data_IF_805267549739
#
_entry.id   IF_805267549739
#
_cell.length_a   1.000
_cell.length_b   1.000
_cell.length_c   1.000
_cell.angle_alpha   90.00
_cell.angle_beta   90.00
_cell.angle_gamma   90.00
#
_symmetry.space_group_name_H-M   'P 1'
#
loop_
_entity.id
_entity.type
_entity.pdbx_description
1 polymer ?
#
# COMPACT_ATOMS: atom_id res chain seq x y z
N UNK A 1 -12.02 -5.21 37.23
CA UNK A 1 -11.26 -4.51 37.43
C UNK A 1 -10.41 -3.13 36.10
N UNK A 2 -10.45 -2.36 36.17
CA UNK A 2 -9.86 -1.27 35.01
C UNK A 2 -8.29 -1.65 34.81
N UNK A 3 -7.58 -1.55 34.44
CA UNK A 3 -6.46 -1.51 33.91
C UNK A 3 -5.70 -0.84 32.46
N UNK A 4 -4.63 0.11 32.91
CA UNK A 4 -3.41 0.55 31.94
C UNK A 4 -4.11 -0.59 30.69
N UNK A 5 -4.12 -0.04 29.62
CA UNK A 5 -4.36 -0.87 28.51
C UNK A 5 -2.76 -0.90 27.75
N UNK A 6 -2.27 -2.24 27.57
CA UNK A 6 -0.80 -2.46 26.86
C UNK A 6 -0.62 -1.84 25.77
N UNK A 7 -1.62 -1.51 24.88
CA UNK A 7 -1.77 -0.85 23.58
C UNK A 7 -1.56 1.06 24.17
N UNK A 8 -1.13 1.17 25.12
CA UNK A 8 -0.93 2.51 25.35
C UNK A 8 1.22 2.91 25.10
N UNK A 9 1.43 4.13 24.53
CA UNK A 9 2.97 4.47 24.74
C UNK A 9 3.16 5.65 25.17
N UNK A 10 3.82 5.74 26.08
CA UNK A 10 4.07 7.10 27.25
C UNK A 10 5.43 7.32 26.68
N UNK A 11 6.04 8.63 26.55
CA UNK A 11 7.36 9.42 26.29
C UNK A 11 6.89 10.25 26.45
N UNK A 12 8.24 11.07 26.43
CA UNK A 12 8.63 12.39 26.69
C UNK A 12 9.76 12.90 26.00
N UNK A 13 10.05 13.78 25.32
CA UNK A 13 10.76 14.06 24.28
C UNK A 13 11.35 15.65 24.71
N UNK A 14 12.21 16.60 24.55
CA UNK A 14 12.28 18.17 24.55
C UNK A 14 11.35 18.88 25.41
N UNK A 15 11.18 18.19 26.54
CA UNK A 15 10.02 18.62 28.04
C UNK A 15 8.64 18.68 27.05
N UNK A 16 8.42 18.54 26.11
CA UNK A 16 7.05 17.82 25.56
C UNK A 16 6.33 16.05 26.50
N UNK A 17 5.35 16.09 26.79
CA UNK A 17 5.19 14.75 27.49
C UNK A 17 3.86 14.31 27.17
N UNK A 18 4.12 12.63 25.84
CA UNK A 18 3.43 12.40 24.95
C UNK A 18 2.53 11.11 25.49
N UNK A 19 1.32 10.70 25.03
CA UNK A 19 0.74 9.66 25.24
C UNK A 19 0.31 8.80 23.84
N UNK A 20 0.33 7.76 23.43
CA UNK A 20 -0.46 7.33 22.43
C UNK A 20 -1.19 6.40 22.74
N UNK A 21 -2.25 5.87 22.03
CA UNK A 21 -3.23 4.60 22.46
C UNK A 21 -3.16 4.03 21.04
N UNK A 22 -2.89 2.76 21.10
CA UNK A 22 -3.08 2.17 19.41
C UNK A 22 -4.91 1.40 19.31
N UNK A 23 -5.52 1.35 20.41
CA UNK A 23 -6.89 1.02 20.41
C UNK A 23 -7.93 1.93 19.73
N UNK A 24 -7.64 3.33 20.09
CA UNK A 24 -7.90 4.43 19.69
C UNK A 24 -7.76 5.13 18.53
N UNK A 25 -6.30 5.07 18.57
CA UNK A 25 -5.50 5.78 17.59
C UNK A 25 -5.12 7.07 18.12
N UNK A 26 -5.34 7.49 19.59
CA UNK A 26 -5.61 8.51 19.91
C UNK A 26 -3.91 9.00 20.54
N UNK A 27 -3.75 10.70 20.16
CA UNK A 27 -2.46 10.40 20.70
C UNK A 27 -2.70 12.11 21.24
N UNK A 28 -2.05 11.78 22.38
CA UNK A 28 -2.32 13.65 23.20
C UNK A 28 -1.00 13.98 24.12
N UNK A 29 -1.32 15.70 24.27
CA UNK A 29 0.34 15.87 25.03
C UNK A 29 -0.75 15.81 26.39
N UNK A 30 0.46 15.60 27.88
CA UNK A 30 0.02 15.71 28.83
C UNK A 30 0.50 17.11 29.56
N UNK A 31 0.17 17.53 30.36
CA UNK A 31 0.69 18.23 31.60
C UNK A 31 2.11 17.23 32.67
N UNK A 32 3.01 17.74 32.64
CA UNK A 32 4.39 17.14 33.28
C UNK A 32 3.69 16.41 34.92
N UNK A 33 2.54 17.03 35.17
CA UNK A 33 2.25 16.49 36.58
C UNK A 33 1.26 15.44 36.04
N UNK A 34 0.44 15.57 35.19
CA UNK A 34 -0.08 13.95 34.64
C UNK A 34 0.25 12.98 34.28
N UNK A 35 1.61 13.52 33.42
CA UNK A 35 2.74 12.42 32.79
C UNK A 35 3.15 11.65 34.24
N UNK A 36 3.34 12.30 35.27
CA UNK A 36 4.07 11.66 36.35
C UNK A 36 3.09 11.00 36.53
N UNK A 37 1.81 11.67 37.48
CA UNK A 37 0.97 11.01 38.29
C UNK A 37 0.30 9.50 37.30
N UNK A 38 0.30 9.64 36.34
CA UNK A 38 -0.06 8.23 35.24
C UNK A 38 1.06 7.35 35.52
N UNK A 39 2.41 7.97 35.57
CA UNK A 39 3.72 6.96 35.59
C UNK A 39 3.74 6.26 37.14
N UNK A 40 3.64 6.85 38.13
CA UNK A 40 3.35 6.57 39.38
C UNK A 40 2.01 5.20 39.52
N UNK A 41 1.08 5.62 38.96
CA UNK A 41 -0.13 4.89 38.87
C UNK A 41 -0.05 3.42 38.65
N UNK A 42 0.57 3.65 37.08
CA UNK A 42 0.94 2.71 36.31
C UNK A 42 2.31 1.29 36.67
N UNK A 43 3.26 2.07 37.63
CA UNK A 43 4.20 1.10 38.31
C UNK A 43 3.87 0.21 39.36
N UNK A 44 2.36 1.31 40.07
CA UNK A 44 1.95 0.31 40.73
C UNK A 44 0.60 -0.62 40.39
N UNK A 45 0.03 -0.52 39.51
CA UNK A 45 -0.58 -1.59 39.16
C UNK A 45 -2.26 -1.13 39.10
N UNK A 46 -2.41 0.67 39.62
CA UNK A 46 -3.64 1.01 40.26
C UNK A 46 -3.94 2.06 39.60
N UNK A 47 -4.97 1.97 38.59
CA UNK A 47 -5.44 3.04 37.70
C UNK A 47 -6.37 4.23 38.76
N UNK A 48 -7.40 3.91 39.68
CA UNK A 48 -7.57 4.39 40.80
C UNK A 48 -7.15 5.72 41.21
N UNK A 49 -5.29 5.55 41.49
CA UNK A 49 -4.96 7.07 41.96
C UNK A 49 -5.16 8.33 41.43
N UNK A 50 -5.32 7.90 39.59
CA UNK A 50 -5.32 8.71 38.54
C UNK A 50 -6.82 9.88 38.90
N UNK A 51 -6.58 11.00 39.08
CA UNK A 51 -8.13 12.01 38.72
C UNK A 51 -9.26 11.24 38.25
N UNK A 52 -10.57 11.98 39.15
CA UNK A 52 -11.55 10.99 38.28
C UNK A 52 -11.95 11.51 36.93
N UNK A 53 -11.53 12.73 36.91
CA UNK A 53 -11.86 13.72 35.65
C UNK A 53 -10.95 13.34 34.43
N UNK A 54 -9.42 13.27 34.63
CA UNK A 54 -8.50 12.83 33.99
C UNK A 54 -8.62 11.30 33.31
N UNK A 55 -9.21 10.52 34.15
CA UNK A 55 -9.40 9.09 34.08
C UNK A 55 -10.86 9.22 33.79
N UNK A 56 -11.93 9.40 33.45
CA UNK A 56 -12.98 9.09 32.59
C UNK A 56 -12.21 9.89 31.22
N UNK A 57 -11.42 10.61 30.71
CA UNK A 57 -10.65 10.87 29.23
C UNK A 57 -10.30 9.97 29.13
N UNK A 58 -9.60 9.73 29.85
CA UNK A 58 -8.43 8.20 29.47
C UNK A 58 -9.14 7.02 29.20
N UNK A 59 -10.25 7.03 29.41
CA UNK A 59 -11.35 5.52 29.42
C UNK A 59 -12.11 6.00 27.76
N UNK A 60 -12.22 7.30 27.44
CA UNK A 60 -12.47 7.38 26.40
C UNK A 60 -12.06 7.06 25.16
N UNK A 61 -10.51 7.36 25.38
CA UNK A 61 -9.76 7.28 24.44
C UNK A 61 -8.77 6.26 24.60
N UNK A 62 -9.67 5.10 25.43
CA UNK A 62 -9.20 3.40 25.17
C UNK A 62 -7.65 3.75 26.42
N UNK A 63 -7.28 4.42 26.90
CA UNK A 63 -5.63 4.25 27.39
C UNK A 63 -6.02 3.31 28.63
N UNK A 64 -7.35 3.49 29.75
CA UNK A 64 -8.00 2.55 30.61
C UNK A 64 -9.06 1.78 30.35
N UNK A 65 -9.00 0.73 30.04
CA UNK A 65 -9.87 -0.45 29.70
C UNK A 65 -9.96 -1.76 30.72
N UNK A 66 -10.90 -2.38 30.58
CA UNK A 66 -11.67 -3.07 31.43
C UNK A 66 -10.85 -4.38 31.12
N UNK A 67 -10.54 -5.03 29.59
CA UNK A 67 -9.94 -6.07 28.95
C UNK A 67 -9.43 -5.58 27.70
N UNK A 68 -7.98 -5.96 27.34
CA UNK A 68 -7.57 -5.25 26.06
C UNK A 68 -7.63 -6.15 25.33
N UNK A 69 -7.92 -8.16 25.81
CA UNK A 69 -8.12 -9.10 24.89
C UNK A 69 -9.61 -8.83 24.38
N UNK A 70 -10.81 -8.52 24.70
CA UNK A 70 -11.76 -7.71 24.53
C UNK A 70 -11.87 -6.63 23.46
N UNK A 71 -11.05 -5.83 23.84
CA UNK A 71 -11.17 -4.49 22.44
C UNK A 71 -10.57 -4.81 21.35
N UNK A 72 -9.37 -5.81 21.22
CA UNK A 72 -8.59 -6.63 20.10
C UNK A 72 -9.34 -7.25 19.14
N UNK A 73 -10.57 -8.12 20.08
CA UNK A 73 -11.40 -9.09 19.49
C UNK A 73 -12.44 -8.35 18.79
N UNK A 74 -12.48 -7.17 19.20
CA UNK A 74 -13.50 -6.13 18.11
C UNK A 74 -13.16 -5.62 17.15
N UNK A 75 -11.72 -5.04 17.34
CA UNK A 75 -11.16 -4.77 16.10
C UNK A 75 -10.88 -6.56 14.96
N UNK A 76 -10.69 -7.48 15.35
CA UNK A 76 -10.92 -8.40 14.79
C UNK A 76 -12.05 -8.69 13.74
N UNK A 77 -12.84 -8.52 15.12
CA UNK A 77 -14.54 -8.66 14.59
C UNK A 77 -14.96 -7.61 12.67
N UNK A 78 -14.47 -6.30 13.06
CA UNK A 78 -14.23 -5.58 12.15
C UNK A 78 -13.77 -6.32 10.91
N UNK A 79 -12.17 -6.82 11.32
CA UNK A 79 -11.86 -7.04 9.61
C UNK A 79 -12.12 -8.05 9.29
N UNK A 80 -12.66 -8.95 10.04
CA UNK A 80 -13.26 -10.34 9.80
C UNK A 80 -14.71 -9.94 8.42
N UNK A 81 -15.65 -9.23 9.12
CA UNK A 81 -16.52 -8.30 8.53
C UNK A 81 -16.36 -7.68 7.13
N UNK A 82 -15.38 -6.99 7.11
CA UNK A 82 -15.09 -5.80 6.15
C UNK A 82 -14.43 -7.55 4.92
N UNK A 83 -13.55 -8.21 5.17
CA UNK A 83 -12.34 -9.29 4.58
C UNK A 83 -13.65 -10.51 3.63
N UNK A 84 -14.79 -10.29 4.40
CA UNK A 84 -15.67 -11.48 3.60
C UNK A 84 -16.98 -10.50 3.05
N UNK A 85 -17.11 -9.16 3.49
CA UNK A 85 -18.30 -8.45 2.44
C UNK A 85 -18.13 -8.47 0.81
N UNK A 86 -19.40 -8.78 0.34
CA UNK A 86 -19.30 -8.97 -0.98
C UNK A 86 -19.84 -7.94 -1.85
N UNK A 87 -19.88 -6.65 -0.61
CA UNK A 87 -20.69 -5.27 -1.51
C UNK A 87 -19.98 -5.05 -2.34
N UNK A 88 -18.26 -4.76 -2.16
CA UNK A 88 -16.98 -4.55 -3.53
C UNK A 88 -16.57 -5.52 -4.12
N UNK A 89 -16.44 -5.56 -5.26
CA UNK A 89 -15.27 -6.23 -6.45
C UNK A 89 -13.98 -5.41 -6.74
N UNK A 90 -12.94 -5.70 -6.35
CA UNK A 90 -11.84 -5.35 -6.33
C UNK A 90 -11.12 -6.45 -7.18
N UNK A 91 -10.71 -6.12 -9.02
CA UNK A 91 -10.13 -6.44 -9.70
C UNK A 91 -8.60 -6.03 -10.25
N UNK A 92 -7.67 -6.93 -9.92
CA UNK A 92 -6.60 -6.46 -10.69
C UNK A 92 -6.06 -7.39 -12.01
N UNK A 93 -6.65 -6.56 -13.41
CA UNK A 93 -6.31 -7.53 -14.48
C UNK A 93 -5.36 -7.15 -15.07
N UNK A 94 -4.82 -8.12 -15.70
CA UNK A 94 -3.34 -8.03 -16.57
C UNK A 94 -3.98 -8.57 -17.98
N UNK A 95 -4.07 -7.48 -18.85
CA UNK A 95 -4.29 -7.73 -20.38
C UNK A 95 -3.24 -8.83 -21.00
N UNK A 96 -1.82 -8.95 -20.25
CA UNK A 96 -0.56 -8.90 -20.97
C UNK A 96 0.07 -9.01 -19.73
N UNK A 97 1.09 -10.73 -20.05
CA UNK A 97 2.08 -10.53 -19.06
C UNK A 97 3.58 -9.83 -20.18
N UNK A 98 3.36 -9.37 -21.40
CA UNK A 98 4.19 -8.89 -21.96
C UNK A 98 4.61 -7.68 -21.76
N UNK A 99 5.96 -7.37 -21.42
CA UNK A 99 6.64 -6.09 -21.25
C UNK A 99 7.45 -5.75 -22.33
N UNK A 100 7.26 -4.26 -22.99
CA UNK A 100 8.17 -3.83 -23.99
C UNK A 100 9.75 -3.50 -23.22
N UNK A 101 9.64 -3.16 -21.80
CA UNK A 101 11.50 -3.36 -20.75
C UNK A 101 11.48 -4.33 -20.73
N UNK A 102 13.01 -4.21 -20.34
CA UNK A 102 13.54 -5.62 -19.96
C UNK A 102 14.89 -4.98 -18.96
N UNK A 103 13.79 -4.61 -17.97
CA UNK A 103 14.20 -4.09 -16.47
C UNK A 103 14.86 -5.27 -15.59
N UNK A 104 16.27 -5.26 -14.94
CA UNK A 104 16.46 -6.34 -14.87
C UNK A 104 16.32 -6.82 -13.60
N UNK A 105 15.56 -5.79 -12.31
CA UNK A 105 14.98 -6.12 -11.13
C UNK A 105 13.35 -6.68 -10.95
N UNK A 106 12.90 -7.01 -12.60
CA UNK A 106 11.94 -7.08 -12.40
C UNK A 106 11.08 -7.86 -11.70
N UNK A 107 9.98 -7.84 -10.87
CA UNK A 107 9.92 -9.12 -10.44
C UNK A 107 8.75 -10.49 -10.54
N UNK A 108 8.64 -9.82 -11.97
CA UNK A 108 7.29 -10.46 -12.84
C UNK A 108 8.19 -11.23 -13.78
N UNK A 109 9.63 -10.58 -14.05
CA UNK A 109 10.68 -11.94 -14.36
C UNK A 109 10.49 -11.78 -15.47
N UNK A 110 10.97 -12.41 -16.92
CA UNK A 110 10.94 -12.40 -18.32
C UNK A 110 10.65 -14.06 -18.28
N UNK A 111 8.89 -13.82 -18.50
CA UNK A 111 8.28 -14.60 -19.09
C UNK A 111 8.39 -15.25 -20.41
N UNK A 112 8.94 -16.54 -20.25
CA UNK A 112 8.96 -17.15 -21.55
C UNK A 112 8.02 -16.94 -23.00
N UNK A 113 6.57 -16.63 -22.30
CA UNK A 113 5.56 -16.52 -23.19
C UNK A 113 5.08 -15.31 -22.79
N UNK A 114 5.13 -14.42 -23.63
CA UNK A 114 3.52 -12.84 -23.09
C UNK A 114 1.99 -13.18 -23.61
N UNK A 115 1.68 -14.31 -23.32
CA UNK A 115 0.53 -14.45 -23.02
C UNK A 115 -0.41 -13.14 -23.26
N UNK A 116 -1.55 -12.76 -24.40
CA UNK A 116 -2.34 -11.64 -23.91
C UNK A 116 -4.14 -12.51 -24.08
N UNK A 117 -4.42 -11.30 -23.27
CA UNK A 117 -6.19 -11.80 -22.87
C UNK A 117 -6.80 -11.70 -24.53
N UNK A 118 -7.73 -13.10 -24.56
CA UNK A 118 -8.43 -13.09 -25.53
C UNK A 118 -9.82 -13.27 -25.04
N UNK A 119 -10.68 -12.85 -26.33
CA UNK A 119 -12.24 -12.28 -26.43
C UNK A 119 -13.30 -12.94 -25.59
N UNK A 120 -12.65 -14.21 -25.37
CA UNK A 120 -13.47 -15.39 -24.61
C UNK A 120 -12.83 -15.31 -23.17
N UNK A 121 -11.95 -14.94 -22.68
CA UNK A 121 -11.22 -14.26 -21.36
C UNK A 121 -12.07 -13.05 -21.01
N UNK A 122 -12.45 -12.26 -21.76
CA UNK A 122 -12.86 -11.18 -21.75
C UNK A 122 -14.20 -10.92 -21.26
N UNK A 123 -15.32 -11.68 -22.37
CA UNK A 123 -16.47 -12.19 -21.69
C UNK A 123 -16.81 -12.89 -20.51
N UNK A 124 -15.66 -13.98 -19.96
CA UNK A 124 -15.57 -14.54 -19.26
C UNK A 124 -15.65 -13.86 -17.91
N UNK A 125 -15.09 -12.36 -17.71
CA UNK A 125 -14.88 -11.35 -17.11
C UNK A 125 -16.37 -10.93 -16.95
N UNK A 126 -16.71 -10.44 -17.66
CA UNK A 126 -18.04 -10.17 -17.49
C UNK A 126 -19.03 -10.82 -16.92
N UNK A 127 -19.11 -11.91 -17.40
CA UNK A 127 -20.01 -13.03 -16.69
C UNK A 127 -19.70 -13.43 -15.41
N UNK A 128 -18.18 -13.15 -14.79
CA UNK A 128 -17.87 -12.69 -13.41
C UNK A 128 -18.33 -12.05 -12.65
N UNK A 129 -18.28 -10.55 -13.58
CA UNK A 129 -18.54 -9.80 -12.08
C UNK A 129 -20.31 -9.95 -12.61
N UNK A 130 -20.79 -10.17 -13.11
CA UNK A 130 -22.21 -10.26 -13.09
C UNK A 130 -23.06 -11.77 -12.21
N UNK A 131 -22.06 -12.74 -11.70
CA UNK A 131 -22.27 -13.54 -10.92
C UNK A 131 -21.98 -12.75 -9.45
N UNK A 132 -21.54 -11.77 -9.55
CA UNK A 132 -21.41 -11.15 -8.28
C UNK A 132 -22.02 -10.03 -8.01
N UNK A 133 -23.66 -10.36 -8.13
CA UNK A 133 -24.40 -9.39 -8.23
C UNK A 133 -24.64 -8.73 -6.72
N UNK A 134 -24.37 -8.74 -5.71
CA UNK A 134 -24.41 -8.06 -4.45
C UNK A 134 -23.35 -6.99 -4.20
N UNK A 135 -22.28 -7.01 -5.51
CA UNK A 135 -21.10 -5.97 -5.47
C UNK A 135 -22.29 -4.61 -6.08
N UNK A 136 -21.72 -3.58 -5.08
CA UNK A 136 -22.42 -2.46 -5.08
C UNK A 136 -21.39 -1.33 -6.40
N UNK A 137 -19.96 -1.51 -6.14
CA UNK A 137 -18.94 -1.09 -6.19
C UNK A 137 -17.96 -2.10 -7.61
N UNK A 138 -17.38 -1.50 -8.17
CA UNK A 138 -16.17 -2.07 -8.77
C UNK A 138 -15.44 -1.35 -9.19
N UNK A 139 -13.95 -2.02 -8.54
CA UNK A 139 -12.95 -1.23 -8.80
C UNK A 139 -11.70 -2.19 -9.49
N UNK A 140 -11.34 -1.51 -10.37
CA UNK A 140 -10.05 -2.04 -11.72
C UNK A 140 -8.84 -2.00 -11.57
N UNK A 141 -7.74 -2.34 -11.27
CA UNK A 141 -6.46 -1.48 -11.68
C UNK A 141 -5.92 -2.33 -12.58
N UNK A 142 -5.56 -1.88 -13.71
CA UNK A 142 -4.75 -2.33 -14.71
C UNK A 142 -3.87 -2.41 -14.75
N UNK A 143 -3.08 -3.71 -14.69
CA UNK A 143 -1.93 -4.51 -14.34
C UNK A 143 -1.23 -5.01 -15.19
N UNK A 144 0.17 -5.85 -14.85
CA UNK A 144 0.73 -7.12 -15.98
C UNK A 144 2.02 -6.30 -16.38
N UNK A 145 2.67 -7.00 -17.57
CA UNK A 145 3.83 -6.92 -17.83
C UNK A 145 3.87 -4.83 -18.56
N UNK A 146 3.37 -4.69 -19.34
CA UNK A 146 2.87 -3.51 -19.83
C UNK A 146 1.59 -3.41 -20.38
N UNK A 147 0.47 -2.63 -19.80
CA UNK A 147 -0.75 -2.82 -19.51
C UNK A 147 -1.16 -2.01 -20.90
N UNK A 148 -0.91 -0.92 -21.24
CA UNK A 148 -0.70 0.10 -22.38
C UNK A 148 -0.20 -0.50 -23.94
N UNK A 149 0.20 -1.62 -23.95
CA UNK A 149 0.75 -3.04 -25.11
C UNK A 149 -0.81 -3.46 -25.78
N UNK A 150 -2.15 -3.39 -24.68
CA UNK A 150 -3.05 -4.21 -24.72
C UNK A 150 -4.35 -2.96 -24.45
N UNK A 151 -3.87 -1.52 -24.95
CA UNK A 151 -4.78 -0.40 -24.97
C UNK A 151 -6.14 -0.62 -25.38
N UNK A 152 -6.40 -1.00 -26.56
CA UNK A 152 -7.71 -1.61 -27.31
C UNK A 152 -8.45 -2.88 -26.27
N UNK A 153 -7.77 -3.84 -25.91
CA UNK A 153 -8.49 -4.81 -24.82
C UNK A 153 -8.60 -4.00 -23.87
N UNK A 154 -8.09 -2.92 -22.99
CA UNK A 154 -8.65 -1.98 -22.16
C UNK A 154 -9.73 -1.18 -22.13
N UNK A 155 -9.70 -0.73 -23.27
CA UNK A 155 -10.89 0.38 -23.72
C UNK A 155 -12.35 -0.99 -23.98
N UNK A 156 -12.11 -2.05 -24.80
CA UNK A 156 -13.74 -3.10 -25.03
C UNK A 156 -13.99 -3.47 -23.75
N UNK A 157 -12.93 -4.20 -22.92
CA UNK A 157 -13.42 -4.76 -21.64
C UNK A 157 -13.88 -3.50 -20.17
N UNK A 158 -13.58 -2.17 -20.49
CA UNK A 158 -13.56 -0.95 -19.73
C UNK A 158 -15.62 -0.96 -20.67
N UNK A 159 -15.63 -0.73 -21.83
CA UNK A 159 -16.83 -0.08 -22.07
C UNK A 159 -18.14 -1.18 -21.99
N UNK A 160 -17.42 -2.48 -21.46
CA UNK A 160 -18.38 -3.72 -21.45
C UNK A 160 -19.04 -3.81 -19.80
N UNK A 161 -17.94 -3.32 -19.04
CA UNK A 161 -17.98 -3.05 -17.74
C UNK A 161 -19.11 -2.06 -17.28
N UNK A 162 -19.06 -1.07 -17.76
CA UNK A 162 -19.86 0.72 -17.70
C UNK A 162 -21.11 -0.09 -17.99
N UNK A 163 -21.73 -0.87 -19.42
CA UNK A 163 -22.37 -1.41 -19.68
C UNK A 163 -23.51 -2.03 -18.44
N UNK A 164 -23.19 -2.70 -17.33
CA UNK A 164 -23.47 -3.38 -16.34
C UNK A 164 -23.96 -2.11 -15.32
N UNK A 165 -23.79 -1.10 -15.34
CA UNK A 165 -24.18 0.02 -14.49
C UNK A 165 -24.06 -0.03 -13.24
N UNK A 166 -23.17 -1.16 -12.68
CA UNK A 166 -22.77 -0.88 -11.23
C UNK A 166 -21.78 0.44 -11.31
N UNK A 167 -21.37 1.20 -9.85
CA UNK A 167 -20.38 2.38 -9.70
C UNK A 167 -19.06 1.57 -10.19
N UNK A 168 -18.74 2.05 -11.20
CA UNK A 168 -17.37 1.42 -11.61
C UNK A 168 -15.86 2.86 -11.30
N UNK A 169 -14.72 2.11 -11.27
CA UNK A 169 -13.17 3.30 -10.84
C UNK A 169 -12.31 2.72 -11.34
N UNK A 170 -11.45 3.43 -12.04
CA UNK A 170 -10.20 2.26 -12.86
C UNK A 170 -9.11 3.08 -12.09
N UNK A 171 -7.81 2.42 -11.98
CA UNK A 171 -6.47 3.11 -11.96
C UNK A 171 -5.67 2.24 -13.10
N UNK A 172 -4.47 2.51 -12.90
CA UNK A 172 -3.75 1.95 -13.72
C UNK A 172 -2.02 2.19 -13.57
N UNK A 173 -1.28 1.13 -13.07
CA UNK A 173 -0.10 1.09 -13.26
C UNK A 173 1.02 0.52 -14.24
N UNK A 174 1.77 1.02 -15.33
CA UNK A 174 2.44 1.61 -16.41
C UNK A 174 3.87 1.73 -15.94
N UNK A 175 4.71 1.30 -17.37
CA UNK A 175 6.45 1.93 -17.47
C UNK A 175 5.50 3.54 -18.33
N UNK A 176 4.91 3.96 -18.70
CA UNK A 176 4.18 5.51 -19.49
C UNK A 176 4.76 5.33 -20.37
N UNK A 177 5.88 4.59 -21.08
CA UNK A 177 6.34 4.54 -22.64
C UNK A 177 5.09 4.64 -23.10
N UNK A 178 4.18 3.99 -23.43
CA UNK A 178 3.34 4.13 -24.67
C UNK A 178 2.18 4.79 -24.72
N UNK A 179 1.96 5.83 -23.83
CA UNK A 179 1.22 7.00 -24.00
C UNK A 179 1.50 7.60 -25.04
N UNK A 180 0.28 8.21 -25.11
CA UNK A 180 0.01 9.38 -26.61
C UNK A 180 -1.09 10.39 -26.68
N UNK A 181 -1.05 11.34 -27.27
CA UNK A 181 -2.71 12.15 -27.27
C UNK A 181 -3.62 11.54 -26.73
N UNK A 182 -4.13 10.61 -28.36
CA UNK A 182 -5.28 9.63 -27.91
C UNK A 182 -5.52 9.16 -26.89
N UNK A 183 -4.33 8.47 -26.31
CA UNK A 183 -4.74 7.20 -24.75
C UNK A 183 -5.09 8.04 -23.79
N UNK A 184 -4.03 9.19 -23.48
CA UNK A 184 -4.36 10.21 -22.70
C UNK A 184 -5.81 11.01 -22.53
N UNK A 185 -6.35 11.22 -23.72
CA UNK A 185 -7.79 11.77 -23.93
C UNK A 185 -8.84 10.28 -23.33
N UNK A 186 -8.50 9.33 -23.72
CA UNK A 186 -9.38 8.43 -23.45
C UNK A 186 -9.77 7.71 -21.75
N UNK A 187 -8.82 8.15 -20.86
CA UNK A 187 -8.42 8.05 -19.65
C UNK A 187 -9.69 7.71 -18.59
N UNK A 188 -10.37 9.49 -19.38
CA UNK A 188 -11.45 10.22 -18.70
C UNK A 188 -12.69 9.18 -19.28
N UNK A 189 -12.98 8.83 -20.45
CA UNK A 189 -13.94 7.61 -20.53
C UNK A 189 -14.02 6.55 -19.97
N UNK A 190 -12.83 6.38 -20.28
CA UNK A 190 -12.14 4.94 -19.32
C UNK A 190 -12.80 4.68 -17.98
N UNK A 191 -13.10 5.72 -17.51
CA UNK A 191 -12.53 6.09 -16.02
C UNK A 191 -11.71 6.35 -14.95
N UNK A 192 -10.50 6.28 -15.77
CA UNK A 192 -8.93 5.51 -15.32
C UNK A 192 -8.58 6.94 -14.44
N UNK A 193 -8.99 7.36 -12.98
CA UNK A 193 -8.49 8.24 -12.69
C UNK A 193 -7.54 8.63 -11.81
N UNK A 194 -6.68 7.46 -11.73
CA UNK A 194 -5.42 7.53 -11.43
C UNK A 194 -4.38 6.69 -12.13
N UNK A 195 -3.12 6.71 -12.63
CA UNK A 195 -1.67 6.39 -13.21
C UNK A 195 -0.59 6.73 -12.53
N UNK A 196 -0.22 5.02 -11.53
CA UNK A 196 1.14 5.15 -11.43
C UNK A 196 2.52 4.84 -12.67
N UNK A 197 3.44 5.74 -12.81
CA UNK A 197 4.66 5.28 -13.24
C UNK A 197 6.06 5.63 -12.80
N UNK A 198 6.29 4.82 -13.08
CA UNK A 198 7.97 3.97 -12.49
C UNK A 198 8.86 5.13 -13.11
N UNK A 199 9.69 5.83 -12.45
CA UNK A 199 11.13 6.52 -12.76
C UNK A 199 11.64 6.03 -11.32
N UNK A 200 13.19 5.40 -11.76
CA UNK A 200 14.57 4.93 -10.92
C UNK A 200 15.08 6.37 -10.69
N UNK A 201 15.46 7.09 -11.19
CA UNK A 201 16.36 8.43 -11.10
C UNK A 201 16.33 9.09 -12.22
N UNK A 202 17.23 10.18 -12.26
CA UNK A 202 17.86 11.18 -13.66
C UNK A 202 17.64 9.96 -14.48
N UNK A 203 18.17 10.88 -16.33
CA UNK A 203 17.80 10.08 -16.73
C UNK A 203 19.30 9.07 -16.96
N UNK A 204 20.10 9.55 -16.50
CA UNK A 204 21.13 8.27 -15.98
C UNK A 204 21.04 6.97 -15.45
N UNK A 205 20.57 7.22 -13.97
CA UNK A 205 20.58 6.49 -13.34
C UNK A 205 18.92 5.73 -14.37
N UNK A 206 18.01 6.02 -14.36
CA UNK A 206 16.64 5.65 -14.85
C UNK A 206 17.06 4.89 -16.36
N UNK A 207 17.85 5.03 -17.27
CA UNK A 207 18.18 4.75 -18.30
C UNK A 207 18.61 3.08 -18.17
N UNK A 208 19.92 3.40 -17.35
CA UNK A 208 20.66 1.64 -16.90
C UNK A 208 19.91 1.16 -16.32
N UNK A 209 18.52 1.28 -15.40
CA UNK A 209 17.51 0.17 -14.95
C UNK A 209 16.46 0.35 -15.72
N UNK A 210 16.08 0.95 -16.35
CA UNK A 210 14.91 0.94 -17.21
C UNK A 210 14.96 1.04 -18.58
N UNK A 211 14.84 -0.08 -19.31
CA UNK A 211 15.38 0.63 -21.02
C UNK A 211 14.31 -0.41 -21.58
N UNK A 212 14.00 -0.21 -22.82
CA UNK A 212 13.67 -0.64 -23.99
C UNK A 212 14.14 -2.28 -24.19
N UNK A 213 13.32 -3.18 -24.30
CA UNK A 213 13.72 -4.50 -25.35
C UNK A 213 14.68 -4.52 -26.15
N UNK A 214 15.88 -4.54 -25.99
CA UNK A 214 17.12 -4.00 -27.22
C UNK A 214 17.92 -2.55 -26.46
N UNK A 215 18.14 -2.62 -25.17
CA UNK A 215 18.83 -1.88 -24.37
C UNK A 215 18.75 -0.12 -24.98
N UNK A 216 17.33 0.36 -25.29
CA UNK A 216 16.98 1.90 -25.75
C UNK A 216 16.69 2.51 -24.69
N UNK A 217 17.17 3.77 -24.57
CA UNK A 217 16.86 4.81 -22.82
C UNK A 217 15.26 4.79 -23.06
N UNK A 218 14.53 5.10 -22.60
CA UNK A 218 13.45 5.66 -22.05
C UNK A 218 12.46 6.34 -20.99
N UNK A 219 13.80 7.20 -20.54
CA UNK A 219 13.40 8.15 -19.66
C UNK A 219 12.53 9.73 -20.32
N UNK A 220 13.93 9.95 -21.25
CA UNK A 220 12.90 11.45 -22.16
C UNK A 220 10.96 11.10 -22.60
N UNK A 221 11.27 9.96 -23.28
CA UNK A 221 9.64 9.62 -23.73
C UNK A 221 8.86 9.35 -22.55
N UNK A 222 9.21 9.08 -21.29
CA UNK A 222 8.39 9.06 -19.98
C UNK A 222 7.75 10.62 -19.83
N UNK A 223 9.30 11.27 -19.57
CA UNK A 223 8.62 12.61 -19.58
C UNK A 223 7.50 13.31 -20.10
N UNK A 224 8.22 13.10 -21.61
CA UNK A 224 7.33 13.54 -22.74
C UNK A 224 5.42 13.02 -22.14
N UNK A 225 5.54 12.11 -21.99
CA UNK A 225 4.16 11.39 -21.93
C UNK A 225 3.84 12.24 -20.43
N UNK A 226 4.54 12.18 -19.69
CA UNK A 226 3.81 12.30 -18.10
C UNK A 226 2.77 14.16 -18.61
N UNK A 227 4.14 14.88 -19.23
CA UNK A 227 3.64 16.09 -19.75
C UNK A 227 2.46 16.37 -19.82
N UNK A 228 2.38 15.27 -21.06
CA UNK A 228 1.34 15.10 -22.06
C UNK A 228 -0.02 14.56 -21.77
N UNK A 229 -0.12 14.05 -20.10
CA UNK A 229 -0.67 13.15 -19.56
C UNK A 229 -1.32 14.47 -18.49
N UNK A 230 -0.72 15.50 -18.20
CA UNK A 230 -1.03 16.49 -17.55
C UNK A 230 -1.81 17.55 -18.36
N UNK A 231 -1.69 17.32 -19.30
CA UNK A 231 -2.40 18.25 -20.33
C UNK A 231 -3.34 17.44 -20.65
N UNK A 232 -3.60 16.60 -21.36
CA UNK A 232 -4.64 16.17 -21.87
C UNK A 232 -5.45 15.13 -20.79
N UNK A 233 -5.28 15.01 -19.91
CA UNK A 233 -5.88 14.35 -18.85
C UNK A 233 -5.95 14.50 -17.67
N UNK A 234 -6.71 16.26 -17.12
CA UNK A 234 -6.57 16.93 -15.94
C UNK A 234 -6.80 16.05 -14.78
N UNK A 235 -8.36 15.40 -15.11
CA UNK A 235 -9.06 14.69 -13.88
C UNK A 235 -8.15 13.58 -13.44
N UNK A 236 -7.19 13.33 -14.14
CA UNK A 236 -6.42 11.68 -13.85
C UNK A 236 -5.16 12.21 -12.79
N UNK A 237 -5.22 11.82 -11.30
CA UNK A 237 -4.04 11.97 -10.95
C UNK A 237 -2.68 11.05 -11.19
N UNK A 238 -1.72 11.65 -11.85
CA UNK A 238 -0.57 11.06 -12.13
C UNK A 238 0.66 10.60 -10.75
N UNK A 239 0.90 9.84 -10.28
CA UNK A 239 1.50 8.79 -8.90
C UNK A 239 3.24 8.78 -9.89
N UNK A 240 4.08 9.42 -9.92
CA UNK A 240 5.75 9.04 -10.19
C UNK A 240 6.47 8.23 -8.73
N UNK A 241 6.50 6.68 -8.54
CA UNK A 241 7.10 6.17 -8.11
C UNK A 241 8.34 5.48 -8.35
N UNK A 242 9.67 6.10 -7.45
CA UNK A 242 10.75 5.77 -7.49
C UNK A 242 11.33 4.66 -6.89
N UNK A 243 11.73 3.59 -7.75
CA UNK A 243 11.95 2.46 -6.85
C UNK A 243 13.57 2.76 -6.44
N UNK A 244 13.42 2.92 -5.02
CA UNK A 244 14.60 2.42 -4.25
C UNK A 244 15.08 1.59 -3.76
N UNK A 245 16.61 1.64 -4.01
CA UNK A 245 17.70 0.38 -3.36
C UNK A 245 18.88 1.13 -3.23
N UNK A 246 19.55 0.59 -2.45
CA UNK A 246 21.26 0.94 -2.22
C UNK A 246 22.21 1.84 -2.86
N UNK A 247 21.29 1.36 -4.53
CA UNK A 247 22.10 2.23 -5.65
C UNK A 247 21.90 3.41 -5.83
N UNK A 248 21.12 3.43 -5.90
CA UNK A 248 20.52 5.20 -6.41
C UNK A 248 19.41 5.60 -5.03
N UNK A 249 19.22 5.40 -3.90
CA UNK A 249 18.70 6.16 -2.93
C UNK A 249 19.65 7.56 -2.27
N UNK A 250 20.72 7.62 -2.61
CA UNK A 250 21.02 8.61 -2.47
C UNK A 250 20.69 10.17 -3.39
N UNK A 251 19.93 9.75 -4.89
CA UNK A 251 19.96 10.72 -5.66
C UNK A 251 18.77 10.95 -5.78
N UNK A 252 17.89 10.42 -5.01
CA UNK A 252 16.15 10.53 -4.84
C UNK A 252 15.73 11.78 -4.93
N UNK A 253 16.75 12.94 -4.59
CA UNK A 253 16.36 14.71 -4.13
C UNK A 253 17.05 14.95 -5.67
N UNK A 254 17.67 14.20 -6.55
CA UNK A 254 17.71 14.88 -7.82
C UNK A 254 16.45 14.48 -8.78
N UNK A 255 16.14 13.59 -8.60
CA UNK A 255 14.75 13.21 -9.54
C UNK A 255 13.51 13.76 -8.63
N UNK A 256 13.86 14.03 -7.79
CA UNK A 256 12.25 14.27 -6.97
C UNK A 256 12.21 16.33 -7.55
N UNK A 257 13.51 16.53 -7.65
CA UNK A 257 14.05 18.61 -7.70
C UNK A 257 13.34 18.50 -9.70
N UNK A 258 13.77 17.53 -9.80
CA UNK A 258 13.41 17.41 -11.26
C UNK A 258 12.42 17.37 -11.82
N UNK A 259 11.47 16.72 -10.88
CA UNK A 259 9.86 16.64 -11.36
C UNK A 259 9.16 17.36 -10.66
N UNK A 260 9.55 17.99 -9.65
CA UNK A 260 8.73 19.32 -8.82
C UNK A 260 9.48 20.48 -9.44
N UNK A 261 10.21 20.79 -10.35
CA UNK A 261 10.74 21.83 -11.25
C UNK A 261 9.63 22.01 -12.66
N UNK A 262 8.81 20.70 -12.65
CA UNK A 262 8.10 20.56 -14.53
C UNK A 262 6.72 21.40 -13.90
N UNK A 263 6.75 21.95 -12.67
CA UNK A 263 5.06 22.72 -12.14
C UNK A 263 3.91 21.40 -12.14
N UNK A 264 3.84 20.19 -12.55
CA UNK A 264 2.28 19.68 -13.19
C UNK A 264 1.37 19.48 -11.78
N UNK A 265 0.48 20.21 -11.84
CA UNK A 265 -0.65 20.21 -10.79
C UNK A 265 -0.86 18.72 -10.41
N UNK A 266 -1.21 17.63 -11.50
CA UNK A 266 -1.71 16.65 -11.13
C UNK A 266 -0.85 15.07 -11.16
N UNK A 267 0.20 15.85 -11.28
CA UNK A 267 1.76 15.07 -10.79
C UNK A 267 2.34 14.97 -9.23
N UNK A 268 2.23 13.99 -8.92
CA UNK A 268 3.04 13.38 -7.58
C UNK A 268 4.59 12.41 -7.72
N UNK A 269 4.92 12.75 -7.00
CA UNK A 269 6.41 11.94 -6.58
C UNK A 269 6.54 11.54 -5.46
N UNK A 270 6.79 10.19 -5.11
CA UNK A 270 6.98 9.78 -3.95
C UNK A 270 7.87 8.37 -4.16
N UNK A 271 9.18 7.99 -2.92
CA UNK A 271 10.02 6.87 -3.00
C UNK A 271 9.25 5.86 -2.72
N UNK A 272 9.14 4.74 -2.94
CA UNK A 272 9.29 3.80 -2.56
C UNK A 272 10.43 2.21 -2.71
N UNK A 273 10.68 1.60 -1.19
CA UNK A 273 11.85 1.01 -1.41
C UNK A 273 11.54 -0.34 -2.11
N UNK A 274 12.52 -0.79 -3.15
CA UNK A 274 12.58 -2.25 -3.84
C UNK A 274 12.60 -3.34 -2.41
N UNK A 275 11.76 -4.02 -3.27
CA UNK A 275 11.83 -5.41 -2.40
C UNK A 275 12.12 -6.85 -3.11
N UNK A 276 12.98 -7.40 -2.29
CA UNK A 276 13.63 -8.70 -2.85
C UNK A 276 12.37 -9.86 -3.02
N UNK A 277 11.61 -9.81 -4.22
CA UNK A 277 10.66 -11.22 -4.33
C UNK A 277 11.29 -12.25 -4.95
N UNK A 278 12.72 -12.23 -5.82
CA UNK A 278 12.63 -12.92 -6.66
C UNK A 278 14.53 -13.53 -6.04
N UNK A 279 14.74 -14.86 -6.25
CA UNK A 279 16.35 -15.43 -6.42
C UNK A 279 16.89 -13.79 -7.06
N UNK A 280 16.25 -13.18 -7.84
CA UNK A 280 17.41 -12.29 -8.48
C UNK A 280 18.24 -11.64 -7.82
N UNK A 281 19.56 -12.04 -7.98
CA UNK A 281 21.21 -12.00 -7.72
C UNK A 281 21.24 -10.39 -8.12
N UNK A 282 20.63 -9.46 -8.10
CA UNK A 282 20.88 -8.04 -8.79
C UNK A 282 20.40 -7.37 -7.81
N UNK A 283 19.43 -7.51 -6.92
CA UNK A 283 18.76 -6.70 -5.76
C UNK A 283 19.38 -6.02 -4.95
N UNK A 284 20.14 -4.68 -4.62
CA UNK A 284 20.66 -4.15 -3.33
C UNK A 284 19.21 -3.62 -2.49
N UNK A 285 18.47 -4.21 -2.40
CA UNK A 285 17.66 -4.21 -1.50
C UNK A 285 18.14 -3.48 0.05
N UNK A 286 17.05 -2.33 0.30
CA UNK A 286 17.85 -1.63 1.64
C UNK A 286 17.08 -2.60 2.49
N UNK A 287 17.91 -2.77 3.73
CA UNK A 287 17.46 -3.13 4.92
C UNK A 287 16.78 -2.28 5.87
N UNK A 288 15.38 -2.89 7.30
CA UNK A 288 14.52 -1.91 7.86
C UNK A 288 15.57 -0.60 7.93
N UNK A 289 16.37 -1.08 8.75
CA UNK A 289 17.37 -0.12 9.34
C UNK A 289 17.88 1.73 8.64
N UNK A 290 18.21 1.38 7.12
CA UNK A 290 18.90 2.09 6.15
C UNK A 290 17.43 2.75 5.52
N UNK A 291 16.12 1.83 5.26
CA UNK A 291 14.95 2.58 4.98
C UNK A 291 14.45 3.70 5.48
N UNK A 292 14.49 3.34 7.59
CA UNK A 292 14.18 4.34 8.51
C UNK A 292 15.34 5.55 8.33
N UNK A 293 16.36 4.95 8.19
CA UNK A 293 17.53 6.64 8.46
C UNK A 293 17.62 7.51 6.69
N UNK A 294 16.85 7.01 5.54
CA UNK A 294 16.65 7.74 4.41
C UNK A 294 14.99 8.51 4.61
N UNK A 295 14.23 7.70 5.27
CA UNK A 295 13.20 8.33 6.00
C UNK A 295 13.32 9.47 6.71
N UNK A 296 14.15 9.21 7.79
CA UNK A 296 14.52 10.71 8.87
C UNK A 296 15.31 11.40 8.01
N UNK A 297 16.09 11.38 7.27
CA UNK A 297 17.29 12.17 6.57
C UNK A 297 16.46 13.09 6.20
N UNK A 298 15.15 12.47 5.15
CA UNK A 298 14.26 13.12 4.13
C UNK A 298 13.45 13.84 4.95
N UNK A 299 13.38 13.84 6.64
CA UNK A 299 12.40 15.12 7.21
C UNK A 299 13.05 15.76 7.76
N UNK A 300 14.08 15.10 8.74
CA UNK A 300 14.70 16.24 9.53
C UNK A 300 15.80 17.21 8.33
N UNK A 301 16.26 17.06 7.54
CA UNK A 301 17.13 17.67 6.71
C UNK A 301 16.64 18.68 5.84
N UNK A 302 15.28 17.94 5.00
CA UNK A 302 14.48 18.81 3.94
C UNK A 302 13.02 18.53 4.06
N UNK A 303 12.45 18.75 5.51
CA UNK A 303 11.10 18.92 6.09
C UNK A 303 10.10 18.23 5.11
N UNK A 304 10.50 16.78 4.18
CA UNK A 304 9.80 16.09 3.19
C UNK A 304 9.23 14.71 4.31
N UNK A 305 8.30 14.55 4.14
CA UNK A 305 7.07 13.58 5.14
C UNK A 305 6.34 12.43 3.52
N UNK A 306 7.08 11.47 3.18
CA UNK A 306 6.94 11.12 2.33
C UNK A 306 5.75 9.80 2.56
N UNK A 307 5.98 9.61 4.13
CA UNK A 307 5.05 8.41 4.83
C UNK A 307 4.32 9.36 5.77
N UNK A 308 3.02 8.54 6.40
CA UNK A 308 2.60 9.18 7.31
C UNK A 308 3.29 8.83 8.60
N UNK A 309 3.72 9.52 9.15
CA UNK A 309 4.36 9.34 11.10
C UNK A 309 3.32 8.73 11.84
N UNK A 310 2.15 9.25 11.78
CA UNK A 310 1.07 8.85 12.11
C UNK A 310 0.98 7.29 11.97
N UNK A 311 0.10 6.25 13.05
CA UNK A 311 -0.64 5.00 12.54
C UNK A 311 -1.61 5.30 11.55
N UNK A 312 -1.93 4.70 10.58
CA UNK A 312 -3.20 4.92 9.95
C UNK A 312 -4.11 4.15 10.85
N UNK A 313 -5.41 5.21 11.35
CA UNK A 313 -6.30 4.67 11.91
C UNK A 313 -7.14 3.51 10.98
N UNK A 314 -7.34 4.02 9.86
CA UNK A 314 -7.89 3.09 9.16
C UNK A 314 -7.18 1.58 8.41
N UNK A 315 -7.81 0.87 9.65
CA UNK A 315 -7.22 -0.72 9.33
C UNK A 315 -7.55 -1.34 8.48
N UNK A 316 -7.92 -1.04 7.27
CA UNK A 316 -7.98 -1.50 5.63
C UNK A 316 -6.93 -2.47 5.45
N UNK A 317 -7.07 -3.82 5.41
CA UNK A 317 -6.23 -4.83 5.45
C UNK A 317 -6.00 -4.90 3.72
N UNK A 318 -4.98 -5.19 3.19
CA UNK A 318 -4.55 -5.33 2.21
C UNK A 318 -5.56 -6.25 1.19
N UNK A 319 -6.24 -5.69 -0.23
CA UNK A 319 -7.53 -6.04 -0.52
C UNK A 319 -6.83 -7.83 -0.93
N UNK A 320 -5.83 -8.62 -1.33
CA UNK A 320 -5.64 -10.00 -1.09
C UNK A 320 -6.48 -10.72 -0.81
N UNK A 321 -6.52 -10.07 1.00
CA UNK A 321 -6.96 -10.88 2.39
C UNK A 321 -8.82 -10.63 2.43
N UNK A 322 -9.11 -9.78 1.32
CA UNK A 322 -10.72 -9.53 0.64
C UNK A 322 -11.02 -10.67 -0.23
N UNK A 323 -12.20 -11.41 0.21
CA UNK A 323 -13.13 -12.68 -0.75
C UNK A 323 -13.35 -11.93 -1.83
N UNK A 324 -13.74 -10.95 -2.14
CA UNK A 324 -13.71 -10.27 -3.55
C UNK A 324 -12.45 -9.21 -4.36
N UNK A 325 -11.82 -9.87 -3.47
CA UNK A 325 -10.29 -8.92 -4.12
C UNK A 325 -9.27 -10.04 -4.60
N UNK A 326 -9.19 -9.60 -5.92
CA UNK A 326 -8.67 -10.49 -7.11
C UNK A 326 -7.75 -10.44 -7.95
N UNK A 327 -6.54 -11.06 -8.61
CA UNK A 327 -5.63 -10.29 -9.28
C UNK A 327 -6.42 -11.68 -10.64
N UNK A 328 -6.76 -11.03 -11.87
CA UNK A 328 -6.77 -11.87 -12.97
C UNK A 328 -6.01 -11.94 -14.20
N UNK A 329 -4.98 -13.15 -14.17
CA UNK A 329 -4.39 -13.07 -15.40
C UNK A 329 -4.89 -13.09 -16.59
N UNK A 330 -3.96 -13.24 -17.80
CA UNK A 330 -4.11 -13.34 -19.56
C UNK A 330 -5.10 -13.84 -20.18
N UNK A 331 -4.78 -15.61 -19.61
CA UNK A 331 -5.72 -16.57 -20.07
C UNK A 331 -6.77 -16.84 -18.79
N UNK A 332 -6.76 -15.85 -17.87
CA UNK A 332 -8.37 -16.27 -17.17
C UNK A 332 -7.93 -16.74 -15.52
N UNK A 333 -6.82 -17.52 -15.56
CA UNK A 333 -6.37 -17.12 -14.27
C UNK A 333 -6.39 -16.41 -12.94
N UNK A 334 -6.96 -17.13 -11.85
CA UNK A 334 -7.28 -16.48 -10.65
C UNK A 334 -5.93 -16.19 -9.44
N UNK A 335 -5.33 -15.18 -9.34
CA UNK A 335 -4.75 -15.05 -8.31
C UNK A 335 -5.01 -14.56 -7.38
N UNK A 336 -4.75 -14.60 -5.81
CA UNK A 336 -4.97 -13.48 -4.71
C UNK A 336 -3.86 -11.75 -4.84
N UNK A 337 -2.48 -12.68 -5.00
CA UNK A 337 -1.31 -11.05 -5.18
C UNK A 337 -1.11 -10.86 -6.31
N UNK A 338 -0.70 -9.82 -6.90
CA UNK A 338 -0.05 -9.77 -8.27
C UNK A 338 1.69 -9.99 -7.84
N UNK A 339 2.06 -10.64 -6.88
CA UNK A 339 3.22 -11.22 -6.88
C UNK A 339 3.58 -12.36 -7.22
N UNK A 340 2.20 -13.35 -7.18
CA UNK A 340 1.77 -14.61 -7.44
C UNK A 340 1.60 -14.54 -9.34
N UNK A 341 1.30 -13.72 -9.85
CA UNK A 341 1.02 -13.65 -11.50
C UNK A 341 2.31 -14.10 -12.58
N UNK A 342 2.19 -15.48 -13.11
CA UNK A 342 2.62 -15.99 -13.54
C UNK A 342 3.40 -17.35 -12.91
N UNK A 343 2.83 -17.29 -11.78
CA UNK A 343 2.86 -18.76 -11.25
C UNK A 343 2.40 -19.84 -11.18
N UNK A 344 2.64 -20.72 -11.34
CA UNK A 344 1.33 -21.89 -11.41
C UNK A 344 1.22 -22.51 -10.63
N UNK A 345 1.47 -22.38 -9.32
CA UNK A 345 1.29 -23.39 -8.32
C UNK A 345 0.86 -22.36 -7.37
N UNK A 346 0.31 -20.92 -7.74
CA UNK A 346 -0.30 -19.96 -7.38
C UNK A 346 -1.26 -19.23 -7.51
N UNK A 347 -1.86 -20.44 -9.07
CA UNK A 347 -3.29 -20.02 -9.27
C UNK A 347 -4.16 -20.72 -8.52
N UNK A 348 -5.25 -19.64 -8.25
CA UNK A 348 -6.16 -20.66 -7.15
C UNK A 348 -7.49 -21.42 -7.83
N UNK A 349 -7.71 -20.52 -9.48
CA UNK A 349 -8.61 -20.98 -10.18
C UNK A 349 -8.95 -20.68 -11.32
N UNK A 350 -9.69 -20.72 -12.09
CA UNK A 350 -9.82 -19.51 -12.94
C UNK A 350 -11.05 -19.17 -13.15
N UNK A 351 -11.52 -18.28 -14.23
CA UNK A 351 -12.68 -17.32 -14.53
C UNK A 351 -13.62 -18.01 -14.98
N UNK A 352 -13.17 -19.11 -16.13
CA UNK A 352 -14.16 -20.29 -16.51
C UNK A 352 -14.92 -20.97 -15.55
N UNK A 353 -14.32 -21.64 -14.41
CA UNK A 353 -14.37 -22.85 -13.64
C UNK A 353 -14.13 -22.69 -11.97
N UNK A 354 -14.09 -23.32 -11.34
CA UNK A 354 -14.07 -23.27 -10.00
C UNK A 354 -12.78 -23.14 -9.73
N UNK A 355 -12.52 -23.07 -8.04
CA UNK A 355 -11.31 -23.13 -7.38
C UNK A 355 -10.95 -24.14 -7.69
N UNK A 356 -9.43 -24.49 -7.83
CA UNK A 356 -8.95 -25.87 -8.05
C UNK A 356 -7.43 -25.67 -7.13
N UNK A 357 -7.32 -24.55 -6.07
CA UNK A 357 -6.82 -24.78 -5.14
C UNK A 357 -6.92 -23.73 -4.29
N UNK A 358 -7.80 -24.29 -3.18
CA UNK A 358 -8.17 -23.69 -1.81
C UNK A 358 -7.18 -23.33 -0.94
N UNK A 359 -6.21 -24.31 -0.97
CA UNK A 359 -4.61 -23.86 -0.33
C UNK A 359 -4.72 -22.77 -0.56
N UNK A 360 -4.36 -22.47 -1.40
CA UNK A 360 -3.53 -21.15 -1.77
C UNK A 360 -4.91 -19.80 -1.48
N UNK A 361 -5.84 -20.29 -1.64
CA UNK A 361 -6.94 -18.70 -1.53
C UNK A 361 -7.05 -19.01 0.29
N UNK A 362 -7.14 -20.05 1.16
CA UNK A 362 -7.47 -19.86 2.21
C UNK A 362 -6.14 -19.60 3.24
N UNK A 363 -5.12 -19.61 2.44
CA UNK A 363 -4.03 -19.15 3.17
C UNK A 363 -3.88 -17.58 3.02
N UNK A 364 -4.60 -16.71 1.72
CA UNK A 364 -4.44 -15.26 2.22
C UNK A 364 -5.59 -14.53 2.66
N UNK A 365 -6.96 -15.67 2.85
CA UNK A 365 -7.95 -15.14 3.61
C UNK A 365 -7.44 -15.14 4.62
N UNK A 366 -6.97 -16.59 5.31
CA UNK A 366 -7.31 -16.64 6.94
C UNK A 366 -5.76 -16.98 7.53
N UNK A 367 -4.96 -17.56 6.63
CA UNK A 367 -3.51 -17.97 6.90
C UNK A 367 -2.45 -17.14 7.36
N UNK A 368 -2.72 -16.12 7.18
CA UNK A 368 -1.99 -14.14 7.49
C UNK A 368 -2.49 -13.43 8.47
N UNK A 369 -3.41 -14.06 9.40
CA UNK A 369 -3.99 -13.78 10.75
C UNK A 369 -2.98 -12.92 11.24
N UNK A 370 -2.67 -11.91 11.78
CA UNK A 370 -1.90 -11.18 12.88
C UNK A 370 -2.40 -11.32 14.12
N UNK A 371 -3.90 -11.49 14.18
CA UNK A 371 -4.29 -11.83 15.64
C UNK A 371 -4.27 -13.45 15.99
N UNK A 372 -3.75 -14.05 15.16
CA UNK A 372 -3.40 -15.77 15.43
C UNK A 372 -1.97 -15.78 15.61
N UNK A 373 -0.73 -14.85 15.50
CA UNK A 373 0.15 -15.04 15.68
C UNK A 373 0.99 -14.20 17.03
N UNK A 374 1.54 -15.41 17.89
CA UNK A 374 2.00 -14.69 18.93
C UNK A 374 2.78 -13.59 19.31
N UNK A 375 3.69 -12.85 18.40
CA UNK A 375 4.11 -11.93 18.22
C UNK A 375 3.22 -10.91 17.96
N UNK A 376 2.52 -10.65 17.21
CA UNK A 376 1.63 -9.90 16.23
C UNK A 376 0.94 -9.40 18.14
N UNK A 377 0.28 -10.43 18.76
CA UNK A 377 -0.76 -10.09 19.59
C UNK A 377 0.09 -9.77 20.63
N UNK A 378 0.96 -9.67 21.51
CA UNK A 378 2.15 -8.70 22.17
C UNK A 378 2.47 -7.41 21.55
N UNK A 379 2.05 -7.25 20.37
CA UNK A 379 2.90 -5.82 19.92
C UNK A 379 2.30 -4.67 20.09
N UNK A 380 1.99 -3.15 20.53
CA UNK A 380 1.65 -2.45 20.93
C UNK A 380 0.90 -1.46 19.38
N UNK A 381 1.07 -2.20 18.17
CA UNK A 381 1.12 -1.53 16.78
C UNK A 381 0.27 -2.56 16.43
N UNK A 382 -0.37 -3.81 16.92
CA UNK A 382 -1.47 -4.78 16.24
C UNK A 382 -2.45 -4.12 15.93
N UNK A 383 -3.49 -2.96 16.99
CA UNK A 383 -4.56 -2.24 16.36
C UNK A 383 -4.73 -1.63 15.46
N UNK A 384 -3.29 -1.08 14.95
CA UNK A 384 -3.05 -0.48 13.73
C UNK A 384 -2.61 -0.77 12.53
N UNK A 385 -1.77 -1.67 12.75
CA UNK A 385 -0.59 -2.59 11.74
C UNK A 385 -1.11 -3.32 10.90
N UNK A 386 -2.25 -3.82 11.21
CA UNK A 386 -3.00 -5.04 10.30
C UNK A 386 -2.12 -6.33 9.86
N UNK A 387 -0.72 -6.73 10.23
CA UNK A 387 -0.11 -7.43 10.34
C UNK A 387 0.97 -7.64 9.42
N UNK A 388 1.08 -6.42 8.67
CA UNK A 388 1.86 -5.67 7.62
C UNK A 388 1.14 -6.44 5.79
N UNK A 389 2.56 -7.20 4.79
CA UNK A 389 2.13 -7.55 3.80
C UNK A 389 1.44 -9.04 3.77
N UNK A 390 0.58 -9.41 3.85
CA UNK A 390 0.28 -10.47 3.94
C UNK A 390 0.69 -11.39 2.48
N UNK A 391 1.28 -10.99 1.47
CA UNK A 391 2.62 -12.10 0.99
C UNK A 391 3.73 -12.12 1.43
N UNK A 392 4.48 -11.26 2.63
CA UNK A 392 5.65 -11.79 2.95
C UNK A 392 5.35 -12.42 3.93
N UNK A 393 4.13 -12.08 4.84
CA UNK A 393 3.73 -12.73 6.16
C UNK A 393 3.87 -14.30 5.83
N UNK A 394 2.83 -14.66 4.70
CA UNK A 394 2.83 -16.09 4.10
C UNK A 394 4.13 -16.87 3.89
N UNK A 395 4.96 -16.09 3.09
CA UNK A 395 6.58 -16.68 3.16
C UNK A 395 7.29 -16.69 4.04
N UNK A 396 6.85 -15.67 5.26
CA UNK A 396 7.67 -15.73 6.53
C UNK A 396 7.12 -17.02 7.45
N UNK A 397 5.78 -17.06 7.55
CA UNK A 397 5.47 -18.63 8.36
C UNK A 397 5.76 -19.92 7.45
N UNK A 398 5.91 -19.71 6.40
CA UNK A 398 6.36 -21.22 5.26
C UNK A 398 8.15 -21.42 5.34
N UNK A 399 8.45 -20.43 5.17
CA UNK A 399 9.79 -20.30 5.36
C UNK A 399 11.03 -19.61 6.04
N UNK A 400 10.19 -19.00 7.28
CA UNK A 400 10.98 -18.56 8.58
C UNK A 400 11.46 -17.01 8.46
N UNK A 401 12.12 -16.68 7.09
CA UNK A 401 13.11 -15.68 6.88
C UNK A 401 12.53 -14.48 6.33
N UNK A 402 11.32 -13.59 6.93
CA UNK A 402 11.38 -12.18 6.75
C UNK A 402 10.79 -11.61 7.79
N UNK A 403 11.03 -10.00 7.86
CA UNK A 403 10.14 -9.12 9.08
C UNK A 403 9.16 -8.63 8.39
N UNK A 404 8.37 -9.00 8.83
CA UNK A 404 6.86 -8.33 7.99
C UNK A 404 6.56 -6.86 8.46
N UNK A 405 7.14 -6.45 9.96
CA UNK A 405 6.58 -5.44 10.44
C UNK A 405 7.09 -4.31 9.91
N UNK A 406 6.33 -3.05 9.91
CA UNK A 406 6.39 -1.89 9.59
C UNK A 406 7.53 -0.95 10.05
N UNK A 407 8.16 -0.14 9.57
CA UNK A 407 9.13 0.57 9.95
C UNK A 407 8.85 0.97 10.97
N UNK A 408 7.88 1.32 11.24
CA UNK A 408 7.28 2.27 12.98
C UNK A 408 7.77 1.17 13.69
N UNK A 409 7.86 -0.32 13.82
CA UNK A 409 7.60 -0.54 15.04
C UNK A 409 8.81 -0.49 16.06
N UNK A 410 9.90 -0.34 15.47
CA UNK A 410 11.26 -0.57 15.94
C UNK A 410 11.38 0.95 16.42
N UNK A 411 10.58 1.90 15.17
CA UNK A 411 10.96 3.67 15.55
C UNK A 411 10.08 4.22 16.21
N UNK A 412 8.74 3.37 16.79
CA UNK A 412 7.88 4.45 17.30
C UNK A 412 7.64 5.62 17.81
N UNK A 413 8.48 5.37 18.82
CA UNK A 413 8.89 7.05 19.20
C UNK A 413 9.07 8.35 18.37
N UNK A 414 9.95 7.72 17.69
CA UNK A 414 10.47 9.11 16.62
C UNK A 414 9.38 9.13 15.31
N UNK A 415 8.41 8.21 14.98
CA UNK A 415 7.50 8.74 14.03
C UNK A 415 6.28 9.54 14.69
N UNK A 416 6.04 8.79 16.18
CA UNK A 416 4.78 9.97 16.99
C UNK A 416 5.63 11.28 16.73
N UNK A 417 6.87 11.30 17.75
CA UNK A 417 7.87 12.59 17.15
C UNK A 417 7.61 13.41 16.12
N UNK A 418 7.77 12.80 14.89
CA UNK A 418 8.06 13.48 13.34
C UNK A 418 6.17 14.15 13.19
N UNK A 419 5.24 12.59 13.80
CA UNK A 419 4.26 13.58 13.54
C UNK A 419 3.73 15.02 14.67
N UNK A 420 4.03 14.99 15.78
CA UNK A 420 3.86 16.04 16.86
C UNK A 420 4.66 17.52 15.87
N UNK A 421 5.60 17.14 15.71
CA UNK A 421 6.45 18.18 15.02
C UNK A 421 5.61 19.03 13.95
N UNK A 422 5.37 17.99 12.91
CA UNK A 422 4.28 18.19 11.59
C UNK A 422 2.93 19.10 12.11
N UNK A 423 2.20 18.32 13.35
CA UNK A 423 0.96 19.51 13.99
C UNK A 423 1.75 20.27 14.10
N UNK A 424 2.24 20.60 15.06
CA UNK A 424 2.88 21.90 15.66
C UNK A 424 3.11 23.24 14.32
N UNK A 425 3.66 22.52 13.39
CA UNK A 425 4.01 23.21 12.17
C UNK A 425 2.46 23.92 11.57
N UNK A 426 1.57 23.13 11.15
CA UNK A 426 0.72 23.33 10.58
C UNK A 426 -0.28 24.26 11.43
N UNK A 427 -0.72 24.21 12.46
CA UNK A 427 -0.98 24.87 13.57
C UNK A 427 -0.78 25.94 13.84
N UNK A 428 1.07 26.44 13.85
CA UNK A 428 1.89 28.19 13.79
C UNK A 428 1.09 28.81 12.50
N UNK A 429 1.47 28.01 11.43
CA UNK A 429 0.92 28.68 9.64
C UNK A 429 -0.60 28.65 9.77
N UNK A 430 -1.00 27.96 10.51
CA UNK A 430 -2.94 29.04 10.29
C UNK A 430 -2.84 29.97 11.01
N UNK A 431 -2.14 30.36 12.65
CA UNK A 431 -2.48 31.82 12.74
C UNK A 431 -1.21 32.66 12.48
N UNK A 432 -0.86 32.57 11.00
CA UNK A 432 0.04 33.81 10.42
C UNK A 432 -0.56 34.13 9.22
#
# INVERSE_FOLDING_TARGET
MEKWSRYNYMFHRNGTFLLYNSLSNSFVELSEEDYNCISECISRCDVNGIDDDLREDLREIKTIVKNDDFEISKIRYTNLVRRFSNTNLALTINPTLGCNFGCPYCFEGDHKTSPRMTDEVEDAIIEFIKRHSLAKTLNVAWFGGEPLMEFSRIQTLTHKMLALGIEYKASMITNGYLFNVEKAKALSDLKISFVQITLDGTRETHDQRRYLKGGHPTFDRIIENIKLLAEHAPETSVSIRVNLDESNADRFLDIYNYVKNLHLKTVSIHPAFVRDYSDCANSCAMDSNNQFVFVKKLFEKHGMAFTSFYPSGNRIECGIRNMNGLVIGPLGELYKCWNDVGKEEKVYGSIFGEISNEEVLIDYLMGADPFDDPKCRKCILLPVCSGGCPYDRLQTLKNGESDTCPLMMDNIEDYLWYHYILKEKMINNKNK
#
